data_IF_442954054920
#
_entry.id   IF_442954054920
#
_cell.length_a   1.000
_cell.length_b   1.000
_cell.length_c   1.000
_cell.angle_alpha   90.00
_cell.angle_beta   90.00
_cell.angle_gamma   90.00
#
_symmetry.space_group_name_H-M   'P 1'
#
loop_
_entity.id
_entity.type
_entity.pdbx_description
1 polymer ?
#
# COMPACT_ATOMS: atom_id res chain seq x y z
N UNK A 1 -21.80 10.28 9.34
CA UNK A 1 -20.90 8.55 9.98
C UNK A 1 -19.67 8.99 10.37
N UNK A 2 -19.10 8.38 11.18
CA UNK A 2 -17.93 8.65 11.90
C UNK A 2 -17.04 7.59 11.33
N UNK A 3 -15.49 8.17 11.29
CA UNK A 3 -14.08 7.26 10.59
C UNK A 3 -14.77 6.04 11.13
N UNK A 4 -14.88 6.18 12.63
CA UNK A 4 -14.88 4.66 13.13
C UNK A 4 -15.57 3.61 13.23
N UNK A 5 -16.54 4.05 12.64
CA UNK A 5 -17.78 3.34 12.83
C UNK A 5 -18.07 2.65 11.14
N UNK A 6 -17.87 3.93 10.22
CA UNK A 6 -17.17 3.33 8.71
C UNK A 6 -15.75 1.81 9.07
N UNK A 7 -14.94 2.75 9.38
CA UNK A 7 -13.97 1.38 9.57
C UNK A 7 -14.16 -0.22 10.35
N UNK A 8 -15.71 0.17 11.04
CA UNK A 8 -16.32 -1.35 12.02
C UNK A 8 -16.79 -1.82 11.25
N UNK A 9 -17.95 -0.97 10.77
CA UNK A 9 -19.34 -1.32 10.47
C UNK A 9 -19.72 -0.91 9.21
N UNK A 10 -18.92 0.12 8.40
CA UNK A 10 -19.18 0.76 7.20
C UNK A 10 -18.28 -0.40 6.08
N UNK A 11 -18.22 0.43 4.62
CA UNK A 11 -17.63 -0.02 3.40
C UNK A 11 -16.54 -0.66 3.54
N UNK A 12 -15.61 0.20 4.48
CA UNK A 12 -14.24 -0.10 4.84
C UNK A 12 -14.11 -0.89 5.65
N UNK A 13 -15.08 -1.55 6.40
CA UNK A 13 -14.82 -2.80 7.22
C UNK A 13 -14.21 -4.21 6.92
N UNK A 14 -14.11 -4.20 5.76
CA UNK A 14 -13.25 -5.49 4.99
C UNK A 14 -11.85 -5.17 5.13
N UNK A 15 -11.58 -3.89 5.45
CA UNK A 15 -9.90 -3.39 5.40
C UNK A 15 -9.22 -3.57 6.88
N UNK A 16 -10.39 -3.76 7.56
CA UNK A 16 -9.74 -4.81 9.59
C UNK A 16 -8.89 -3.78 9.81
N UNK A 17 -8.73 -2.23 9.73
CA UNK A 17 -8.02 -1.21 10.25
C UNK A 17 -8.64 -1.40 12.15
N UNK A 18 -9.57 -1.96 13.00
CA UNK A 18 -9.82 -2.41 13.85
C UNK A 18 -8.90 -3.28 14.74
N UNK A 19 -9.11 -4.31 14.17
CA UNK A 19 -8.52 -5.78 14.37
C UNK A 19 -6.82 -5.02 13.87
N UNK A 20 -6.42 -5.04 12.58
CA UNK A 20 -5.21 -4.60 12.72
C UNK A 20 -4.21 -3.22 13.70
N UNK A 21 -5.10 -2.28 13.99
CA UNK A 21 -4.47 -1.23 15.00
C UNK A 21 -4.92 -2.29 16.58
N UNK A 22 -5.53 -3.20 17.25
CA UNK A 22 -5.11 -4.16 18.01
C UNK A 22 -4.32 -5.24 18.04
N UNK A 23 -3.14 -5.54 17.07
CA UNK A 23 -2.74 -6.71 16.83
C UNK A 23 -1.70 -6.02 16.63
N UNK A 24 -0.44 -6.59 17.61
CA UNK A 24 1.24 -6.07 17.56
C UNK A 24 1.93 -7.41 16.13
N UNK A 25 1.32 -8.23 16.00
CA UNK A 25 1.93 -8.91 14.55
C UNK A 25 0.85 -8.30 13.11
N UNK A 26 0.24 -7.68 13.20
CA UNK A 26 -0.49 -7.16 11.91
C UNK A 26 0.69 -6.18 11.18
N UNK A 27 0.64 -6.10 10.13
CA UNK A 27 1.21 -5.19 9.43
C UNK A 27 0.30 -4.28 9.22
N UNK A 28 1.46 -2.81 9.43
CA UNK A 28 1.57 -1.43 9.58
C UNK A 28 1.33 -0.95 8.19
N UNK A 29 1.34 -1.72 7.21
CA UNK A 29 1.75 -1.29 5.83
C UNK A 29 0.58 -1.10 5.21
N UNK A 30 0.52 -0.33 3.99
CA UNK A 30 -0.17 -0.56 2.75
C UNK A 30 0.51 -0.20 1.50
N UNK A 31 0.45 -1.60 0.31
CA UNK A 31 1.04 -0.95 -1.17
C UNK A 31 -0.21 -0.70 -1.41
N UNK A 32 -0.16 0.41 -2.22
CA UNK A 32 -1.12 1.13 -3.22
C UNK A 32 -0.24 1.16 -4.34
N UNK A 33 -1.02 0.19 -5.58
CA UNK A 33 -0.19 0.41 -6.80
C UNK A 33 -1.30 0.71 -7.98
N UNK A 34 -0.65 1.38 -8.86
CA UNK A 34 -1.50 1.53 -9.93
C UNK A 34 -1.21 0.68 -11.64
N UNK A 35 -2.36 0.43 -11.91
CA UNK A 35 -2.50 -0.17 -13.35
C UNK A 35 -1.86 0.47 -14.06
N UNK A 36 -0.94 0.24 -14.55
CA UNK A 36 0.00 0.78 -16.30
C UNK A 36 -0.47 0.28 -17.26
N UNK A 37 -1.00 -0.40 -17.42
CA UNK A 37 -1.48 -1.08 -18.76
C UNK A 37 -3.22 -0.56 -18.99
N UNK A 38 -3.10 -0.71 -20.52
CA UNK A 38 -4.94 -0.39 -20.83
C UNK A 38 -5.61 -1.79 -20.65
N UNK A 39 -5.25 -2.81 -20.30
CA UNK A 39 -6.21 -3.71 -19.73
C UNK A 39 -7.12 -3.28 -18.25
N UNK A 40 -8.46 -3.73 -18.54
CA UNK A 40 -9.02 -3.42 -17.26
C UNK A 40 -9.10 -4.65 -16.13
N UNK A 41 -8.46 -5.65 -16.86
CA UNK A 41 -8.32 -6.52 -15.79
C UNK A 41 -7.12 -6.48 -14.04
N UNK A 42 -7.83 -6.43 -13.30
CA UNK A 42 -8.03 -6.49 -11.96
C UNK A 42 -6.43 -7.53 -11.68
N UNK A 43 -5.96 -7.10 -11.20
CA UNK A 43 -4.47 -7.76 -11.19
C UNK A 43 -4.41 -9.41 -9.87
N UNK A 44 -4.98 -9.34 -9.42
CA UNK A 44 -5.26 -10.37 -7.85
C UNK A 44 -6.87 -10.42 -7.39
N UNK A 45 -7.32 -11.52 -6.94
CA UNK A 45 -8.47 -11.45 -5.99
C UNK A 45 -9.02 -10.59 -5.17
N UNK A 46 -9.96 -9.67 -4.94
CA UNK A 46 -10.32 -9.02 -4.24
C UNK A 46 -11.61 -8.45 -4.19
N UNK A 47 -11.46 -7.52 -3.62
CA UNK A 47 -13.29 -6.51 -3.54
C UNK A 47 -13.11 -5.57 -3.99
N UNK A 48 -13.97 -4.68 -4.32
CA UNK A 48 -14.21 -3.23 -4.30
C UNK A 48 -14.53 -2.37 -3.04
N UNK A 49 -13.81 -1.46 -2.54
CA UNK A 49 -14.05 -0.65 -1.83
C UNK A 49 -14.56 0.93 -2.24
N UNK A 50 -15.55 1.28 -2.67
CA UNK A 50 -16.39 2.26 -2.81
C UNK A 50 -17.15 3.09 -1.69
N UNK A 51 -16.14 4.10 -0.87
CA UNK A 51 -16.23 4.91 0.34
C UNK A 51 -17.54 5.70 -0.55
N UNK A 52 -18.57 6.17 0.34
CA UNK A 52 -19.14 7.12 0.04
C UNK A 52 -19.05 8.21 -0.82
N UNK A 53 -18.24 9.14 -0.26
CA UNK A 53 -17.44 10.09 -0.36
C UNK A 53 -16.77 10.23 -1.64
N UNK A 54 -17.30 8.84 -2.56
CA UNK A 54 -16.32 8.87 -3.83
C UNK A 54 -17.48 8.72 -4.83
N UNK A 55 -17.05 9.11 -5.90
CA UNK A 55 -17.46 9.13 -7.27
C UNK A 55 -17.96 7.23 -7.56
N UNK A 56 -18.76 6.98 -8.15
CA UNK A 56 -18.81 5.17 -8.29
C UNK A 56 -17.79 4.52 -9.41
N UNK A 57 -17.37 5.84 -9.69
CA UNK A 57 -15.91 4.68 -11.10
C UNK A 57 -14.62 5.40 -10.46
N UNK A 58 -14.50 5.58 -9.07
CA UNK A 58 -13.27 5.96 -8.08
C UNK A 58 -13.13 4.94 -7.49
N UNK A 59 -13.62 3.64 -7.20
CA UNK A 59 -13.79 2.67 -6.34
C UNK A 59 -12.28 1.91 -6.40
N UNK A 60 -11.50 2.01 -5.26
CA UNK A 60 -10.02 0.90 -5.05
C UNK A 60 -11.00 -0.24 -5.40
N UNK A 61 -9.48 -1.13 -5.71
CA UNK A 61 -9.54 -2.54 -5.78
C UNK A 61 -8.66 -3.26 -4.41
N UNK A 62 -9.18 -3.66 -3.54
CA UNK A 62 -8.37 -3.94 -2.31
C UNK A 62 -8.44 -5.37 -2.17
N UNK A 63 -7.08 -6.11 -2.23
CA UNK A 63 -6.88 -7.68 -2.48
C UNK A 63 -7.86 -8.28 -1.44
N UNK A 64 -8.50 -9.43 -1.68
CA UNK A 64 -8.43 -10.85 -0.61
C UNK A 64 -7.68 -10.76 1.03
N UNK A 65 -6.13 -11.11 0.61
CA UNK A 65 -5.26 -10.62 1.69
C UNK A 65 -5.81 -9.50 2.75
N UNK A 66 -6.48 -8.72 2.39
CA UNK A 66 -7.23 -8.08 3.65
C UNK A 66 -7.17 -8.44 4.95
N UNK A 67 -7.90 -9.94 4.54
CA UNK A 67 -8.21 -10.68 5.52
C UNK A 67 -6.99 -11.43 6.92
N UNK A 68 -5.86 -11.26 5.47
CA UNK A 68 -4.46 -11.79 6.45
C UNK A 68 -3.90 -10.45 6.98
N UNK A 69 -3.87 -10.53 8.60
CA UNK A 69 -3.54 -9.46 9.10
C UNK A 69 -1.97 -9.71 9.05
N UNK A 70 -1.09 -10.53 8.80
CA UNK A 70 0.07 -10.53 9.07
C UNK A 70 0.95 -9.99 7.56
N UNK A 71 -0.11 -9.58 6.83
CA UNK A 71 0.22 -8.86 5.29
C UNK A 71 -0.12 -7.70 5.27
N UNK A 72 0.37 -6.79 4.27
CA UNK A 72 0.17 -5.28 4.01
C UNK A 72 -0.95 -5.58 3.25
N UNK A 73 -1.82 -4.50 3.30
CA UNK A 73 -2.92 -4.11 2.29
C UNK A 73 -2.25 -3.96 1.08
N UNK A 74 -2.88 -4.84 0.23
CA UNK A 74 -3.14 -4.64 -0.94
C UNK A 74 -4.16 -4.01 -1.91
N UNK A 75 -3.80 -2.41 -2.38
CA UNK A 75 -4.61 -1.76 -3.04
C UNK A 75 -4.29 -1.68 -4.48
N UNK A 76 -4.84 -2.07 -5.51
CA UNK A 76 -4.79 -1.62 -6.97
C UNK A 76 -5.80 -0.03 -7.06
N UNK A 77 -5.18 0.97 -7.50
CA UNK A 77 -5.98 2.66 -7.19
C UNK A 77 -6.96 1.74 -8.76
N UNK A 78 -7.78 2.91 -9.32
CA UNK A 78 -8.83 3.11 -10.22
C UNK A 78 -7.65 3.61 -11.25
N UNK A 79 -7.83 3.62 -12.45
CA UNK A 79 -7.37 4.47 -13.28
C UNK A 79 -7.90 6.22 -13.05
N UNK A 80 -7.25 6.92 -12.50
CA UNK A 80 -7.64 8.49 -12.26
C UNK A 80 -7.15 9.42 -13.64
N UNK A 81 -8.42 10.20 -13.75
CA UNK A 81 -7.81 11.34 -15.05
C UNK A 81 -6.61 12.17 -15.05
N UNK A 82 -5.61 12.58 -15.75
CA UNK A 82 -4.31 12.80 -15.59
C UNK A 82 -4.63 14.33 -14.77
N UNK A 83 -3.50 14.58 -13.99
CA UNK A 83 -3.55 15.14 -12.86
C UNK A 83 -3.09 16.42 -14.14
N UNK A 84 -4.00 17.83 -13.63
CA UNK A 84 -4.26 18.88 -13.97
C UNK A 84 -2.64 19.84 -14.08
N UNK A 85 -2.18 20.55 -14.94
CA UNK A 85 -0.95 20.71 -15.29
C UNK A 85 -0.87 22.17 -14.29
N UNK A 86 -1.75 22.59 -13.30
CA UNK A 86 -1.41 23.51 -12.57
C UNK A 86 -0.92 22.88 -11.12
N UNK A 87 -0.96 21.63 -11.11
CA UNK A 87 -0.24 21.18 -9.32
C UNK A 87 1.45 22.09 -9.92
N UNK A 88 1.93 22.36 -8.67
CA UNK A 88 3.41 22.59 -8.32
C UNK A 88 3.87 21.49 -8.55
N UNK A 89 4.97 21.68 -9.15
CA UNK A 89 6.11 20.55 -9.11
C UNK A 89 6.66 19.89 -7.95
N UNK A 90 6.63 18.96 -7.92
CA UNK A 90 6.97 18.14 -5.92
C UNK A 90 8.20 18.92 -5.71
N UNK A 91 7.88 18.20 -4.50
CA UNK A 91 9.26 19.37 -3.76
C UNK A 91 10.51 18.15 -3.82
N UNK A 92 11.56 18.66 -4.35
CA UNK A 92 12.75 17.61 -3.84
C UNK A 92 12.64 17.48 -2.10
N UNK A 93 13.68 16.43 -1.91
CA UNK A 93 13.67 15.31 -2.41
C UNK A 93 13.25 14.31 -2.74
N UNK A 94 11.38 14.29 -2.83
CA UNK A 94 10.62 13.27 -3.17
C UNK A 94 9.88 13.13 -4.27
N UNK A 95 10.37 12.87 -5.28
CA UNK A 95 9.64 13.17 -6.48
C UNK A 95 9.20 11.83 -7.06
N UNK A 96 10.21 10.28 -6.76
CA UNK A 96 9.51 9.42 -7.18
C UNK A 96 10.13 8.36 -6.28
N UNK A 97 9.30 7.73 -6.24
CA UNK A 97 9.55 6.35 -5.63
C UNK A 97 10.31 5.33 -6.79
N UNK A 98 11.96 5.08 -5.94
CA UNK A 98 12.46 4.17 -7.41
C UNK A 98 12.15 2.75 -6.23
N UNK A 99 12.40 2.34 -5.20
CA UNK A 99 12.22 1.01 -4.57
C UNK A 99 11.32 1.04 -3.58
N UNK A 100 10.63 -0.11 -3.39
CA UNK A 100 10.01 -0.27 -2.02
C UNK A 100 10.66 -2.04 -2.00
N UNK A 101 11.11 -1.51 -0.40
CA UNK A 101 11.89 -3.11 0.31
C UNK A 101 10.65 -3.29 1.17
N UNK A 102 10.00 -4.73 1.40
CA UNK A 102 9.40 -4.96 2.30
C UNK A 102 9.17 -6.39 3.27
N UNK A 103 9.80 -6.32 4.35
CA UNK A 103 9.49 -7.44 4.99
C UNK A 103 8.47 -7.76 5.51
N UNK A 104 8.31 -9.06 5.54
CA UNK A 104 6.83 -9.71 6.18
C UNK A 104 7.04 -11.32 7.31
N UNK A 105 6.47 -11.53 8.34
CA UNK A 105 6.87 -12.35 9.14
C UNK A 105 5.97 -13.61 8.78
N UNK A 106 5.54 -13.89 7.06
CA UNK A 106 5.18 -15.01 7.42
C UNK A 106 5.73 -15.74 6.18
N UNK A 107 6.19 -16.99 6.41
CA UNK A 107 6.99 -17.85 5.33
C UNK A 107 6.47 -18.16 3.94
N UNK A 108 4.77 -17.84 3.79
CA UNK A 108 4.33 -18.02 2.39
C UNK A 108 3.54 -16.69 2.31
N UNK A 109 3.89 -15.80 1.44
CA UNK A 109 2.65 -14.88 0.75
C UNK A 109 1.64 -15.51 0.13
N UNK A 110 0.02 -14.36 0.09
CA UNK A 110 -1.39 -15.06 -0.36
C UNK A 110 -0.62 -14.99 -1.99
N UNK A 111 -1.14 -15.32 -2.70
CA UNK A 111 -1.65 -14.69 -4.13
C UNK A 111 -1.80 -12.97 -4.28
N UNK A 112 -2.12 -12.50 -4.02
CA UNK A 112 -2.51 -11.00 -4.18
C UNK A 112 -1.13 -10.31 -3.49
N UNK A 113 -0.18 -10.91 -2.52
CA UNK A 113 0.92 -10.46 -2.19
C UNK A 113 2.04 -10.71 -3.04
N UNK A 114 1.78 -12.03 -3.42
CA UNK A 114 3.00 -12.62 -4.72
C UNK A 114 2.76 -12.04 -5.78
N UNK A 115 1.69 -11.15 -6.34
CA UNK A 115 0.96 -10.10 -7.27
C UNK A 115 1.84 -8.89 -7.46
N UNK A 116 1.74 -7.98 -6.32
CA UNK A 116 2.06 -6.99 -6.27
C UNK A 116 3.32 -6.63 -6.21
N UNK A 117 4.47 -7.93 -5.21
CA UNK A 117 5.74 -8.19 -5.72
C UNK A 117 6.21 -8.58 -6.60
N UNK A 118 5.85 -8.55 -7.43
CA UNK A 118 6.06 -8.24 -9.10
C UNK A 118 6.39 -7.26 -9.92
N UNK A 119 5.66 -6.34 -8.91
CA UNK A 119 5.75 -4.78 -9.21
C UNK A 119 7.01 -4.45 -9.57
N UNK A 120 7.62 -4.25 -10.54
CA UNK A 120 9.39 -3.54 -10.73
C UNK A 120 9.97 -3.07 -9.36
N UNK A 121 9.42 -2.14 -8.61
CA UNK A 121 9.44 -1.41 -7.69
C UNK A 121 9.73 -2.08 -6.45
N UNK A 122 9.39 -3.24 -6.42
CA UNK A 122 8.45 -3.99 -5.18
C UNK A 122 9.56 -4.92 -4.88
N UNK A 123 10.45 -4.92 -3.96
CA UNK A 123 11.14 -6.73 -3.00
C UNK A 123 10.49 -7.04 -2.18
N UNK A 124 10.01 -8.17 -2.08
CA UNK A 124 9.51 -9.08 -1.04
C UNK A 124 10.56 -9.38 -0.08
N UNK A 125 10.84 -10.00 1.35
CA UNK A 125 11.01 -10.37 1.88
C UNK A 125 10.44 -11.17 2.97
N UNK A 126 10.39 -12.55 2.92
CA UNK A 126 9.56 -13.39 3.91
C UNK A 126 10.24 -13.64 5.43
N UNK A 127 9.58 -14.62 6.11
CA UNK A 127 9.89 -14.96 7.30
C UNK A 127 10.62 -13.77 8.63
N UNK A 128 10.49 -12.36 8.22
CA UNK A 128 11.57 -11.42 8.56
C UNK A 128 10.40 -10.62 9.18
N UNK A 129 10.60 -9.75 10.68
CA UNK A 129 9.88 -8.81 11.58
C UNK A 129 9.53 -8.00 10.25
N UNK A 130 7.88 -7.69 10.24
CA UNK A 130 7.65 -6.09 8.99
C UNK A 130 8.35 -4.68 9.44
N UNK A 131 9.15 -4.42 8.26
CA UNK A 131 9.81 -3.82 7.97
C UNK A 131 9.33 -2.93 6.18
N UNK A 132 9.68 -1.82 6.27
CA UNK A 132 9.71 -1.10 5.45
C UNK A 132 10.87 0.12 5.01
N UNK A 133 11.72 -0.02 3.47
CA UNK A 133 12.43 0.48 3.15
C UNK A 133 11.59 1.44 2.10
N UNK A 134 12.25 2.50 2.07
CA UNK A 134 11.69 3.29 0.78
C UNK A 134 12.88 4.09 0.56
N UNK A 135 12.97 3.88 -1.01
CA UNK A 135 14.14 4.68 -1.76
C UNK A 135 13.76 5.43 -2.78
N UNK A 136 13.74 7.01 -2.52
CA UNK A 136 13.23 7.83 -3.57
C UNK A 136 14.23 8.51 -4.39
N UNK A 137 14.14 8.79 -5.83
CA UNK A 137 15.04 9.87 -6.84
C UNK A 137 16.01 8.85 -6.56
N UNK A 138 16.26 7.19 -6.67
CA UNK A 138 17.55 6.37 -6.69
C UNK A 138 18.55 6.34 -5.93
N UNK A 139 17.97 7.19 -4.47
CA UNK A 139 19.20 7.59 -3.61
C UNK A 139 19.84 8.51 -3.77
N UNK A 140 19.89 9.52 -4.86
CA UNK A 140 20.58 10.14 -5.45
C UNK A 140 21.33 11.46 -4.15
N UNK A 141 20.16 11.89 -3.13
CA UNK A 141 21.18 12.92 -2.24
C UNK A 141 22.06 12.22 -1.21
N UNK A 142 21.85 10.83 -1.11
CA UNK A 142 22.97 10.26 -0.27
C UNK A 142 22.02 10.18 1.47
N UNK A 143 20.78 10.50 1.42
CA UNK A 143 20.80 10.54 2.93
C UNK A 143 19.19 10.05 2.91
N UNK A 144 19.20 9.82 4.65
CA UNK A 144 18.41 9.06 5.18
C UNK A 144 17.77 9.14 6.63
N UNK A 145 16.42 8.66 6.79
CA UNK A 145 15.90 8.91 8.17
C UNK A 145 15.60 7.56 8.42
N UNK A 146 16.25 7.25 9.30
CA UNK A 146 15.44 5.68 9.86
C UNK A 146 14.32 6.36 11.02
N UNK A 147 13.12 5.88 11.00
CA UNK A 147 11.77 6.22 12.08
C UNK A 147 11.86 5.08 13.11
N UNK A 148 12.60 3.79 13.46
CA UNK A 148 12.84 2.73 14.08
C UNK A 148 13.25 2.97 15.59
N UNK A 149 12.46 2.55 16.16
CA UNK A 149 11.84 1.66 16.32
C UNK A 149 10.02 2.29 16.46
N UNK A 150 9.72 3.60 16.49
CA UNK A 150 8.03 3.90 16.31
C UNK A 150 7.35 3.57 15.25
N UNK A 151 8.19 3.21 14.08
CA UNK A 151 7.67 3.21 12.49
C UNK A 151 8.70 2.04 12.03
N UNK A 152 8.55 0.79 11.88
CA UNK A 152 9.46 0.37 10.83
C UNK A 152 9.26 0.18 9.58
N UNK A 153 10.43 1.62 9.35
CA UNK A 153 10.35 2.47 8.01
C UNK A 153 11.89 3.00 8.03
N UNK A 154 12.95 2.92 6.82
CA UNK A 154 13.42 3.84 6.41
C UNK A 154 13.38 4.45 5.18
N UNK A 155 13.47 5.64 5.27
CA UNK A 155 13.62 6.06 3.98
C UNK A 155 14.89 6.81 3.70
N UNK A 156 15.00 6.77 2.33
CA UNK A 156 16.34 7.21 1.62
C UNK A 156 16.10 7.99 0.96
N UNK A 157 16.84 8.63 -0.13
CA UNK A 157 16.29 9.48 -0.91
C UNK A 157 17.96 10.36 -1.45
#
# INVERSE_FOLDING_TARGET
>A
MSDENEAANGRGSRLRFPERAKNSNASPFGLIVRATSESTDVPFPGWRYCPEYFRADQCFHVGENSDVLEEPLCICMPRMPPVPASQPPPVEPFTEVAEVRVSVPVDRPSAVLETVARCERITLTLGEPHQMEIVFNEGQAGQSKDLRPELPLVVRW
#
